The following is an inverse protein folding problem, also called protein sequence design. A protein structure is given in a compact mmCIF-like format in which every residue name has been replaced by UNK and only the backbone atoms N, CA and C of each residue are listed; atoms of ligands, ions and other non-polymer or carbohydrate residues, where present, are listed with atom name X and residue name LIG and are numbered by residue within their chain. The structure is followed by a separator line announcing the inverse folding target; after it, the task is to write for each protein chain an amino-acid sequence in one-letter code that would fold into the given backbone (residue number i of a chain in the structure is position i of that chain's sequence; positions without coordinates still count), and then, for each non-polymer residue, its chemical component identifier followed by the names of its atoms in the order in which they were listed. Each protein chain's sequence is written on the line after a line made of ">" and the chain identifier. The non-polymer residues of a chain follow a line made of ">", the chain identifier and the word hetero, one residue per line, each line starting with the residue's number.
data_IF_101618193092
#
_entry.id   IF_101618193092
#
_cell.length_a   1.000
_cell.length_b   1.000
_cell.length_c   1.000
_cell.angle_alpha   90.00
_cell.angle_beta   90.00
_cell.angle_gamma   90.00
#
_symmetry.space_group_name_H-M   'P 1'
#
loop_
_entity.id
_entity.type
_entity.pdbx_description
1 polymer ?
#
# COMPACT_ATOMS: atom_id res chain seq x y z
N UNK A 1 2.71 -2.16 8.70
CA UNK A 1 4.24 -1.54 9.50
C UNK A 1 5.07 -2.94 9.33
N UNK A 2 4.79 -4.46 9.72
CA UNK A 2 5.86 -5.78 9.62
C UNK A 2 6.73 -5.53 7.96
N UNK A 3 5.56 -5.85 7.56
CA UNK A 3 6.32 -5.75 5.66
C UNK A 3 7.58 -4.97 5.28
N UNK A 4 6.51 -3.55 5.79
CA UNK A 4 7.16 -2.15 5.21
C UNK A 4 9.06 -1.91 6.48
N UNK A 5 8.65 -2.61 7.17
CA UNK A 5 9.99 -2.53 8.45
C UNK A 5 10.88 -3.32 7.70
N UNK A 6 10.70 -4.64 7.22
CA UNK A 6 11.14 -5.67 6.63
C UNK A 6 12.60 -5.19 5.57
N UNK A 7 10.99 -4.30 4.48
CA UNK A 7 11.29 -3.61 3.41
C UNK A 7 13.11 -2.70 3.66
N UNK A 8 12.42 -1.81 4.43
CA UNK A 8 13.40 -0.82 4.80
C UNK A 8 14.63 -1.13 5.31
N UNK A 9 14.84 -2.06 6.24
CA UNK A 9 15.79 -2.96 7.07
C UNK A 9 16.78 -3.20 5.92
N UNK A 10 16.41 -3.41 4.52
CA UNK A 10 17.66 -3.90 3.12
C UNK A 10 17.59 -2.98 2.16
N UNK A 11 16.91 -2.15 2.75
CA UNK A 11 17.52 -0.13 1.53
C UNK A 11 18.92 -0.22 1.79
N UNK A 12 19.25 0.80 0.99
CA UNK A 12 20.58 1.43 0.93
C UNK A 12 20.19 2.92 1.93
N UNK A 13 21.32 3.60 2.36
CA UNK A 13 21.06 4.66 2.92
C UNK A 13 21.20 5.85 2.04
N UNK A 14 20.52 5.53 0.41
CA UNK A 14 20.01 6.49 -0.33
C UNK A 14 18.72 6.62 -0.87
N UNK A 15 18.08 5.37 -0.22
CA UNK A 15 17.39 4.74 -0.54
C UNK A 15 15.57 4.96 0.64
N UNK A 16 14.78 4.78 -0.15
CA UNK A 16 13.72 4.80 1.18
C UNK A 16 12.28 4.13 0.74
N UNK A 17 11.65 3.96 1.36
CA UNK A 17 10.19 3.16 0.84
C UNK A 17 8.96 4.58 0.94
N UNK A 18 7.92 4.41 -0.42
CA UNK A 18 6.48 5.22 -0.19
C UNK A 18 5.63 4.27 0.74
N UNK A 19 4.19 4.90 1.23
CA UNK A 19 3.50 4.06 1.84
C UNK A 19 2.95 3.19 0.83
N UNK A 20 2.99 2.07 1.43
CA UNK A 20 1.78 1.06 0.84
C UNK A 20 0.33 1.59 -0.07
N UNK A 21 0.16 1.30 -0.87
CA UNK A 21 -1.06 1.64 -1.75
C UNK A 21 -1.13 0.15 -2.14
N UNK A 22 -2.83 0.42 -2.62
CA UNK A 22 -3.58 -0.89 -3.01
C UNK A 22 -5.05 -0.59 -3.77
N UNK A 23 -4.87 -1.34 -4.83
CA UNK A 23 -6.59 -0.90 -5.95
C UNK A 23 -7.37 -0.93 -4.43
N UNK A 24 -8.60 0.20 -5.15
CA UNK A 24 -9.70 0.27 -4.34
C UNK A 24 -8.96 1.70 -3.03
N UNK A 25 -8.14 2.14 -2.95
CA UNK A 25 -7.69 2.96 -2.24
C UNK A 25 -7.79 4.86 -3.62
N UNK A 26 -8.29 5.60 -3.04
CA UNK A 26 -8.50 6.99 -3.36
C UNK A 26 -8.79 6.66 -5.13
N UNK A 27 -8.14 7.49 -6.00
CA UNK A 27 -8.52 6.60 -7.23
C UNK A 27 -7.69 6.06 -8.22
N UNK A 28 -7.10 4.37 -7.89
CA UNK A 28 -6.83 3.54 -7.80
C UNK A 28 -8.34 2.94 -7.97
N UNK A 29 -8.91 2.10 -9.37
CA UNK A 29 -10.06 1.39 -9.44
C UNK A 29 -9.53 -0.59 -8.37
N UNK A 30 -10.30 -0.22 -8.03
CA UNK A 30 -10.52 -1.94 -7.47
C UNK A 30 -10.32 -3.08 -8.60
N UNK A 31 -10.31 -2.85 -9.27
CA UNK A 31 -10.61 -3.85 -10.05
C UNK A 31 -8.93 -4.56 -11.03
N UNK A 32 -8.27 -2.89 -11.02
CA UNK A 32 -6.71 -3.35 -10.94
C UNK A 32 -6.06 -4.61 -9.95
N UNK A 33 -6.66 -4.62 -9.28
CA UNK A 33 -6.64 -5.98 -8.05
C UNK A 33 -5.92 -7.13 -8.41
N UNK A 34 -6.35 -7.42 -10.17
CA UNK A 34 -6.20 -8.54 -11.04
C UNK A 34 -4.57 -8.76 -11.21
N UNK A 35 -4.58 -7.47 -11.82
CA UNK A 35 -2.72 -6.99 -12.25
C UNK A 35 -1.76 -7.20 -11.16
N UNK A 36 -2.29 -7.29 -9.72
CA UNK A 36 -1.11 -7.50 -8.53
C UNK A 36 -1.23 -8.78 -8.59
N UNK A 37 -2.51 -9.63 -8.94
CA UNK A 37 -2.59 -11.00 -8.72
C UNK A 37 -1.81 -11.64 -9.85
N UNK A 38 -1.56 -11.25 -10.93
CA UNK A 38 -0.69 -11.90 -12.21
C UNK A 38 0.65 -12.35 -11.82
N UNK A 39 1.12 -11.31 -11.17
CA UNK A 39 2.66 -10.84 -10.64
C UNK A 39 2.87 -12.05 -9.06
N UNK A 40 1.70 -11.78 -8.40
CA UNK A 40 2.00 -12.71 -6.68
C UNK A 40 1.70 -14.19 -6.99
N UNK A 41 2.62 -14.95 -6.32
CA UNK A 41 2.14 -16.48 -6.41
C UNK A 41 1.26 -16.53 -5.51
N UNK A 42 0.00 -16.06 -5.76
CA UNK A 42 -1.64 -16.27 -4.91
C UNK A 42 -1.92 -17.72 -4.68
N UNK A 43 -2.13 -18.45 -6.06
CA UNK A 43 -1.97 -20.11 -5.87
C UNK A 43 -1.48 -20.49 -4.43
N UNK A 44 -0.14 -20.38 -4.90
CA UNK A 44 0.97 -20.82 -3.62
C UNK A 44 0.38 -20.40 -2.20
N UNK A 45 0.02 -18.95 -1.76
CA UNK A 45 0.12 -18.63 -0.66
C UNK A 45 -1.25 -18.90 -0.46
N UNK A 46 -2.29 -19.48 -1.04
CA UNK A 46 -4.02 -19.73 -0.77
C UNK A 46 -5.13 -18.97 -0.71
N UNK A 47 -4.77 -17.42 -1.55
CA UNK A 47 -5.19 -16.36 -1.58
C UNK A 47 -5.82 -16.20 -2.95
N UNK A 48 -7.27 -15.78 -3.48
CA UNK A 48 -8.20 -16.26 -4.11
C UNK A 48 -8.71 -14.57 -4.40
N UNK A 49 -8.70 -14.12 -5.72
CA UNK A 49 -9.51 -13.25 -6.40
C UNK A 49 -10.82 -13.31 -6.92
N UNK A 50 -11.94 -13.19 -6.30
CA UNK A 50 -12.55 -12.87 -7.40
C UNK A 50 -13.25 -12.53 -8.36
N UNK A 51 -14.14 -12.54 -9.22
CA UNK A 51 -14.71 -11.93 -10.67
C UNK A 51 -14.83 -10.28 -9.89
N UNK A 52 -15.31 -10.00 -8.83
CA UNK A 52 -15.61 -8.61 -8.05
C UNK A 52 -14.77 -7.60 -7.44
N UNK A 53 -13.64 -8.62 -7.33
CA UNK A 53 -12.11 -8.22 -7.27
C UNK A 53 -12.26 -8.19 -5.74
N UNK A 54 -13.01 -8.85 -4.98
CA UNK A 54 -12.96 -9.32 -3.48
C UNK A 54 -11.52 -10.88 -3.33
N UNK A 55 -11.04 -10.52 -2.41
CA UNK A 55 -10.46 -11.67 -1.84
C UNK A 55 -10.15 -12.59 -0.85
N UNK A 56 -10.53 -13.65 -0.96
CA UNK A 56 -11.10 -14.55 -0.05
C UNK A 56 -9.36 -15.46 0.31
N UNK A 57 -8.61 -15.54 1.11
CA UNK A 57 -9.63 -15.38 2.66
C UNK A 57 -10.35 -13.54 2.86
N UNK A 58 -11.37 -13.33 3.63
CA UNK A 58 -11.83 -12.15 3.42
C UNK A 58 -10.82 -11.55 4.46
N UNK A 59 -10.48 -12.01 5.25
CA UNK A 59 -8.71 -10.66 5.87
C UNK A 59 -7.84 -10.86 5.20
N UNK A 60 -8.03 -10.57 3.54
CA UNK A 60 -6.60 -10.52 3.10
C UNK A 60 -6.39 -9.03 2.83
N UNK A 61 -5.23 -8.81 2.41
CA UNK A 61 -4.42 -7.17 1.46
C UNK A 61 -3.51 -7.52 0.57
N UNK A 62 -3.76 -6.63 -0.30
CA UNK A 62 -2.66 -6.47 -1.48
C UNK A 62 -2.28 -5.41 -1.87
N UNK A 63 -0.82 -4.68 -1.89
CA UNK A 63 -0.45 -3.73 -2.30
C UNK A 63 0.51 -3.63 -3.05
N UNK A 64 0.92 -2.22 -3.02
CA UNK A 64 2.51 -1.96 -3.95
C UNK A 64 2.81 -1.13 -2.67
N UNK A 65 4.77 -1.46 -2.59
CA UNK A 65 5.12 -0.17 -1.69
C UNK A 65 6.49 0.02 -3.22
N UNK A 66 6.61 1.20 -3.11
CA UNK A 66 7.45 1.76 -3.75
C UNK A 66 9.04 2.00 -3.58
N UNK A 67 10.20 2.11 -4.20
CA UNK A 67 11.06 1.76 -3.38
C UNK A 67 11.90 3.77 -4.26
N UNK A 68 12.12 4.32 -3.66
CA UNK A 68 12.39 5.62 -4.37
C UNK A 68 13.57 6.14 -3.57
N UNK A 69 14.27 7.40 -4.22
CA UNK A 69 15.70 7.64 -3.64
C UNK A 69 15.61 8.31 -2.43
N UNK A 70 16.43 8.62 -1.24
CA UNK A 70 15.78 9.19 0.06
C UNK A 70 15.36 10.32 0.23
N UNK A 71 16.08 11.06 -0.81
CA UNK A 71 15.49 12.77 -1.35
C UNK A 71 14.30 13.07 -1.70
N UNK A 72 13.48 11.74 -2.03
CA UNK A 72 11.96 12.26 -3.11
C UNK A 72 11.33 12.54 -1.64
N UNK A 73 10.69 13.85 -2.28
CA UNK A 73 9.45 14.54 -1.69
C UNK A 73 7.72 13.78 -1.76
N UNK A 74 7.85 13.20 -0.64
CA UNK A 74 6.64 12.31 -0.43
C UNK A 74 6.12 12.44 1.36
N UNK A 75 4.95 12.99 1.38
CA UNK A 75 4.63 13.07 2.55
C UNK A 75 4.42 11.19 3.46
N UNK A 76 5.43 11.10 4.06
CA UNK A 76 4.89 9.82 5.05
C UNK A 76 3.60 9.82 5.09
N UNK A 77 2.84 10.76 5.67
CA UNK A 77 1.16 10.45 6.20
C UNK A 77 0.57 11.82 5.09
N UNK A 78 -0.36 10.82 4.12
CA UNK A 78 -1.23 11.25 3.03
C UNK A 78 -2.54 12.42 4.23
N UNK A 79 -2.69 12.08 5.04
CA UNK A 79 -3.29 12.91 6.29
C UNK A 79 -2.64 14.03 6.09
N UNK A 80 -1.53 14.87 5.66
CA UNK A 80 -1.19 15.69 5.41
C UNK A 80 -1.78 16.78 4.42
N UNK A 81 -1.79 16.47 3.22
CA UNK A 81 -1.87 17.20 1.83
C UNK A 81 -3.70 17.02 1.63
N UNK A 82 -4.55 16.12 2.88
CA UNK A 82 -5.86 15.95 2.41
C UNK A 82 -6.43 17.13 2.88
N UNK A 83 -7.24 17.31 1.40
CA UNK A 83 -8.21 18.31 1.38
C UNK A 83 -9.40 18.12 2.13
N UNK A 84 -9.47 17.40 2.93
CA UNK A 84 -10.99 16.42 3.61
C UNK A 84 -11.02 17.49 5.00
N UNK A 85 -11.74 18.60 5.10
CA UNK A 85 -12.10 19.84 6.08
C UNK A 85 -12.89 18.91 7.46
N UNK A 86 -12.54 18.46 8.46
CA UNK A 86 -13.33 17.86 9.79
C UNK A 86 -13.41 16.73 9.51
N UNK A 87 -12.35 15.91 9.31
CA UNK A 87 -12.06 14.20 9.08
C UNK A 87 -11.89 13.83 10.28
N UNK A 88 -12.85 12.87 11.16
CA UNK A 88 -12.21 11.95 12.64
C UNK A 88 -11.17 11.13 12.63
N UNK A 89 -11.42 10.84 11.20
CA UNK A 89 -10.35 9.72 10.75
C UNK A 89 -8.26 10.44 10.25
N UNK A 90 -8.41 11.66 10.77
CA UNK A 90 -7.24 12.13 10.08
C UNK A 90 -6.14 11.63 10.98
N UNK A 91 -5.31 10.96 10.24
CA UNK A 91 -3.97 10.62 11.36
C UNK A 91 -3.34 11.77 11.16
N UNK A 92 -2.99 11.80 13.03
CA UNK A 92 -1.52 13.08 13.26
C UNK A 92 -0.15 12.28 12.84
N UNK A 93 0.73 13.02 12.69
CA UNK A 93 1.96 12.49 12.63
C UNK A 93 2.36 11.95 13.86
N UNK A 94 2.76 10.04 13.56
CA UNK A 94 3.32 9.97 14.65
C UNK A 94 4.58 10.51 14.93
N UNK A 95 4.58 11.17 16.37
CA UNK A 95 5.96 11.78 17.09
C UNK A 95 6.90 10.79 17.02
#
# INVERSE_FOLDING_TARGET
>A
EYTQNYIDEKLSREEKTTLRYSPGYCDWPISEQCEIFKILPHETIGVELSEDSFMSPRKSVSGVIGICPANSKFSGNLCIDCPKVNCPYRRSEKK
#
